data_IF_511217380278
#
_entry.id   IF_511217380278
#
_cell.length_a   1.000
_cell.length_b   1.000
_cell.length_c   1.000
_cell.angle_alpha   90.00
_cell.angle_beta   90.00
_cell.angle_gamma   90.00
#
_symmetry.space_group_name_H-M   'P 1'
#
loop_
_entity.id
_entity.type
_entity.pdbx_description
1 polymer ?
#
# COMPACT_ATOMS: atom_id res chain seq x y z
N UNK A 1 -13.35 -6.43 8.23
CA UNK A 1 -12.34 -8.17 8.66
C UNK A 1 -11.01 -7.76 9.74
N UNK A 2 -10.54 -8.47 10.00
CA UNK A 2 -9.07 -8.30 10.55
C UNK A 2 -8.55 -8.11 9.20
N UNK A 3 -7.64 -6.90 9.21
CA UNK A 3 -6.50 -6.31 8.72
C UNK A 3 -5.12 -6.83 9.65
N UNK A 4 -3.93 -6.70 8.88
CA UNK A 4 -3.08 -6.63 9.11
C UNK A 4 -1.86 -4.96 8.71
N UNK A 5 -1.77 -4.94 9.62
CA UNK A 5 -0.78 -3.72 9.46
C UNK A 5 0.86 -3.42 9.68
N UNK A 6 1.95 -3.15 8.39
CA UNK A 6 3.33 -3.12 8.79
C UNK A 6 3.85 -1.68 8.37
N UNK A 7 4.92 -1.88 9.50
CA UNK A 7 5.59 -0.90 9.09
C UNK A 7 7.25 -1.01 8.00
N UNK A 8 7.39 -0.99 6.95
CA UNK A 8 7.80 -1.25 5.68
C UNK A 8 9.68 -0.58 6.09
N UNK A 9 10.68 -1.11 5.60
CA UNK A 9 11.43 -0.26 5.87
C UNK A 9 12.69 -0.94 5.07
N UNK A 10 13.41 0.19 4.77
CA UNK A 10 14.29 0.39 3.02
C UNK A 10 14.66 1.49 3.04
N UNK A 11 15.83 1.64 1.86
CA UNK A 11 16.16 3.24 0.98
C UNK A 11 15.04 3.63 0.26
N UNK A 12 14.35 4.94 0.49
CA UNK A 12 13.20 5.47 -0.73
C UNK A 12 11.60 3.82 -0.26
N UNK A 13 11.89 3.96 0.89
CA UNK A 13 10.74 2.35 1.27
C UNK A 13 9.00 3.24 0.55
N UNK A 14 9.02 4.30 0.76
CA UNK A 14 7.31 4.64 0.67
C UNK A 14 7.52 4.70 -1.70
N UNK A 15 8.34 4.96 -2.11
CA UNK A 15 8.26 5.17 -3.51
C UNK A 15 8.62 3.29 -3.95
N UNK A 16 9.62 2.41 -3.33
CA UNK A 16 9.93 1.28 -3.57
C UNK A 16 8.44 0.83 -3.53
N UNK A 17 8.10 0.72 -2.61
CA UNK A 17 6.87 -0.51 -1.85
C UNK A 17 5.39 -0.05 -2.98
N UNK A 18 4.99 1.74 -3.28
CA UNK A 18 4.17 2.43 -3.73
C UNK A 18 4.24 1.45 -5.48
N UNK A 19 5.12 1.21 -5.99
CA UNK A 19 5.61 0.64 -7.19
C UNK A 19 5.26 -0.83 -7.02
N UNK A 20 5.82 -1.31 -6.29
CA UNK A 20 5.58 -2.84 -5.75
C UNK A 20 3.78 -3.17 -5.72
N UNK A 21 3.34 -1.98 -4.86
CA UNK A 21 1.53 -2.46 -4.99
C UNK A 21 1.13 -2.39 -6.14
N UNK A 22 1.68 -1.31 -7.12
CA UNK A 22 1.35 -0.82 -8.05
C UNK A 22 -0.14 0.30 -8.41
N UNK A 23 -0.53 0.08 -9.43
CA UNK A 23 -1.61 1.53 -9.51
C UNK A 23 -3.18 1.31 -9.10
N UNK A 24 -3.50 2.21 -8.10
CA UNK A 24 -4.42 1.91 -7.37
C UNK A 24 -5.96 1.03 -7.78
N UNK A 25 -6.19 0.70 -8.78
CA UNK A 25 -7.05 0.36 -9.79
C UNK A 25 -6.65 -1.13 -9.78
N UNK A 26 -6.88 -1.84 -9.62
CA UNK A 26 -6.29 -3.18 -10.00
C UNK A 26 -7.01 -3.57 -11.63
N UNK A 27 -7.73 -2.83 -11.86
CA UNK A 27 -7.90 -3.54 -13.28
C UNK A 27 -7.07 -2.68 -14.57
N UNK A 28 -6.65 -1.25 -14.21
CA UNK A 28 -5.33 -0.71 -14.92
C UNK A 28 -4.50 -1.42 -14.62
N UNK A 29 -3.61 -2.00 -13.27
CA UNK A 29 -2.73 -2.53 -12.86
C UNK A 29 -2.47 -3.88 -13.66
N UNK A 30 -3.67 -4.42 -13.38
CA UNK A 30 -3.46 -6.02 -14.84
C UNK A 30 -2.62 -5.49 -16.26
N UNK A 31 -3.72 -4.63 -16.65
CA UNK A 31 -3.06 -3.87 -18.10
C UNK A 31 -1.70 -3.53 -18.08
N UNK A 32 -1.20 -2.81 -17.40
CA UNK A 32 -0.20 -1.77 -17.06
C UNK A 32 1.49 -2.33 -16.55
N UNK A 33 1.21 -3.28 -15.15
CA UNK A 33 1.58 -3.39 -14.52
C UNK A 33 1.23 -5.10 -13.93
N UNK A 34 1.33 -6.34 -14.54
CA UNK A 34 0.52 -7.09 -14.14
C UNK A 34 0.94 -7.74 -12.95
N UNK A 35 2.32 -7.58 -12.72
CA UNK A 35 2.91 -8.36 -11.49
C UNK A 35 3.01 -7.80 -10.34
N UNK A 36 2.74 -6.53 -10.37
CA UNK A 36 2.04 -6.17 -9.04
C UNK A 36 0.98 -6.67 -8.39
N UNK A 37 1.37 -5.88 -6.81
CA UNK A 37 0.22 -6.94 -5.61
C UNK A 37 -1.10 -6.55 -5.95
N UNK A 38 -1.32 -5.56 -6.43
CA UNK A 38 -3.01 -4.71 -6.96
C UNK A 38 -3.33 -5.79 -8.37
N UNK A 39 -2.90 -5.89 -8.64
CA UNK A 39 -2.60 -6.67 -10.36
C UNK A 39 -3.13 -8.28 -9.96
N UNK A 40 -2.14 -8.55 -8.86
CA UNK A 40 -2.14 -10.39 -9.11
C UNK A 40 -3.61 -10.42 -8.05
N UNK A 41 -3.78 -9.42 -6.88
CA UNK A 41 -4.81 -10.07 -5.57
C UNK A 41 -5.88 -9.09 -5.43
N UNK A 42 -5.84 -8.02 -6.29
CA UNK A 42 -6.97 -7.23 -6.26
C UNK A 42 -7.96 -7.29 -7.20
N UNK A 43 -9.38 -6.97 -6.44
CA UNK A 43 -11.01 -7.39 -7.20
C UNK A 43 -11.00 -6.05 -7.85
N UNK A 44 -11.42 -5.22 -7.38
CA UNK A 44 -11.84 -4.12 -7.95
C UNK A 44 -11.44 -2.90 -7.03
N UNK A 45 -11.22 -1.40 -7.02
CA UNK A 45 -11.15 -0.21 -6.94
C UNK A 45 -11.16 -0.34 -5.63
N UNK A 46 -12.07 -1.13 -4.99
CA UNK A 46 -12.47 -0.58 -2.94
C UNK A 46 -11.63 -1.95 -2.69
N UNK A 47 -11.81 -3.26 -3.41
CA UNK A 47 -11.32 -4.26 -2.53
C UNK A 47 -9.86 -4.60 -3.32
N UNK A 48 -8.79 -3.91 -3.03
CA UNK A 48 -7.47 -3.62 -4.17
C UNK A 48 -6.32 -4.34 -3.38
N UNK A 49 -7.13 -5.23 -2.06
CA UNK A 49 -5.82 -6.45 -1.94
C UNK A 49 -4.78 -5.23 -0.72
N UNK A 50 -4.22 -4.81 -0.65
CA UNK A 50 -3.17 -3.66 -0.24
C UNK A 50 -3.12 -2.00 -0.51
N UNK A 51 -3.21 -1.36 1.08
CA UNK A 51 -3.27 -0.32 0.92
C UNK A 51 -1.73 0.21 1.14
N UNK A 52 -1.26 1.43 0.64
CA UNK A 52 0.11 1.82 1.24
C UNK A 52 0.10 3.31 0.81
N UNK A 53 0.97 3.94 1.49
CA UNK A 53 1.26 5.24 1.60
C UNK A 53 1.16 5.75 0.41
N UNK A 54 0.53 6.81 -0.10
CA UNK A 54 0.88 7.38 -1.64
C UNK A 54 1.97 8.48 -1.62
N UNK A 55 1.76 8.93 -0.80
CA UNK A 55 2.92 10.89 -0.36
C UNK A 55 3.85 10.64 0.77
N UNK A 56 4.97 10.94 0.12
CA UNK A 56 6.53 10.80 1.07
C UNK A 56 5.92 11.26 2.68
N UNK A 57 5.81 12.49 2.62
CA UNK A 57 4.85 12.74 4.09
C UNK A 57 3.83 12.79 4.77
N UNK A 58 3.40 11.66 4.00
CA UNK A 58 2.17 10.96 4.98
C UNK A 58 3.18 9.95 5.65
N UNK A 59 3.89 9.26 5.02
CA UNK A 59 4.46 7.94 5.65
C UNK A 59 4.74 8.04 7.04
N UNK A 60 5.69 8.95 7.74
CA UNK A 60 5.59 8.98 8.73
C UNK A 60 4.52 8.93 9.99
N UNK A 61 3.26 10.00 9.53
CA UNK A 61 2.12 10.26 10.06
C UNK A 61 1.37 9.12 9.82
N UNK A 62 1.34 8.08 9.07
CA UNK A 62 0.46 7.04 9.13
C UNK A 62 1.11 6.23 10.32
N UNK A 63 2.58 5.73 10.34
CA UNK A 63 3.27 4.81 10.90
C UNK A 63 3.05 5.61 12.45
N UNK A 64 3.05 6.87 12.87
CA UNK A 64 2.86 6.84 14.14
C UNK A 64 1.68 6.96 14.29
N UNK A 65 0.74 7.39 13.62
CA UNK A 65 -0.51 7.33 14.14
C UNK A 65 -1.03 5.59 14.34
N UNK A 66 -0.85 4.66 13.55
CA UNK A 66 -0.81 3.00 13.56
C UNK A 66 -0.30 2.89 14.93
N UNK A 67 1.08 2.81 14.80
CA UNK A 67 2.01 2.35 15.91
C UNK A 67 2.36 3.08 17.25
N UNK A 68 1.75 4.20 17.34
CA UNK A 68 1.64 5.37 18.56
C UNK A 68 1.06 5.54 19.03
N UNK A 69 -0.28 6.24 18.38
CA UNK A 69 -1.71 6.60 18.82
C UNK A 69 -2.69 5.60 19.24
N UNK A 70 -2.65 4.76 18.03
CA UNK A 70 -4.04 3.64 18.26
C UNK A 70 -3.74 2.76 19.01
N UNK A 71 -2.56 2.70 19.27
CA UNK A 71 -2.24 1.13 20.51
C UNK A 71 -2.22 1.49 21.58
N UNK A 72 -2.11 2.78 22.06
CA UNK A 72 -2.58 3.66 23.43
C UNK A 72 -4.06 3.36 23.51
#
# INVERSE_FOLDING_TARGET
GACIILEVRCQNAQAVFRDFCGPADPEIARHIRPRTLRALYGKDKVKNAVHCTDLAEDATLEVEYFFRILDN
#
